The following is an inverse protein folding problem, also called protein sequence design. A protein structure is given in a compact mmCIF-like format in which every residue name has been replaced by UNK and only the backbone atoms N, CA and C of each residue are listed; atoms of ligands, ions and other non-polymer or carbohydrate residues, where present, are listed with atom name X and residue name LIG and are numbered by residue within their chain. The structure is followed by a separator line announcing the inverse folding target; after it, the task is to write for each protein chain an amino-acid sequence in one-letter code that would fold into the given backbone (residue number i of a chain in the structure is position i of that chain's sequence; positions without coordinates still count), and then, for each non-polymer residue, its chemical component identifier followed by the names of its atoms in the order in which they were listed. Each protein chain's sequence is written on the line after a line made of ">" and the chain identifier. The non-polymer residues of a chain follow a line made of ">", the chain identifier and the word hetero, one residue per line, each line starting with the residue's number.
data_IF_481752764446
#
_entry.id   IF_481752764446
#
_cell.length_a   1.000
_cell.length_b   1.000
_cell.length_c   1.000
_cell.angle_alpha   90.00
_cell.angle_beta   90.00
_cell.angle_gamma   90.00
#
_symmetry.space_group_name_H-M   'P 1'
#
loop_
_entity.id
_entity.type
_entity.pdbx_description
1 polymer ?
#
# COMPACT_ATOMS: atom_id res chain seq x y z
N UNK A 1 -3.85 -40.53 48.12
CA UNK A 1 -4.52 -40.68 47.23
C UNK A 1 -5.62 -39.59 47.27
N UNK A 2 -4.93 -38.50 46.04
CA UNK A 2 -6.06 -37.57 46.12
C UNK A 2 -5.71 -36.38 46.94
N UNK A 3 -4.90 -35.22 47.26
CA UNK A 3 -5.68 -34.10 45.65
C UNK A 3 -4.41 -33.22 45.16
N UNK A 4 -4.33 -34.08 44.34
CA UNK A 4 -2.98 -33.08 43.65
C UNK A 4 -4.04 -32.56 41.89
N UNK A 5 -4.90 -31.58 41.84
CA UNK A 5 -5.32 -31.63 40.70
C UNK A 5 -6.40 -30.54 40.99
N UNK A 6 -5.42 -29.10 41.19
CA UNK A 6 -6.16 -28.03 41.01
C UNK A 6 -5.27 -26.50 40.95
N UNK A 7 -4.42 -26.16 40.50
CA UNK A 7 -2.99 -25.69 39.69
C UNK A 7 -2.84 -25.62 39.00
N UNK A 8 -3.74 -26.58 38.02
CA UNK A 8 -3.33 -26.03 36.08
C UNK A 8 -4.16 -25.18 34.74
N UNK A 9 -5.34 -24.99 35.74
CA UNK A 9 -6.31 -24.88 34.47
C UNK A 9 -5.95 -23.50 34.21
N UNK A 10 -5.18 -22.46 34.98
CA UNK A 10 -4.84 -20.77 34.62
C UNK A 10 -3.42 -20.62 33.65
N UNK A 11 -3.41 -21.82 32.75
CA UNK A 11 -2.46 -21.77 31.30
C UNK A 11 -3.17 -21.71 30.14
N UNK A 12 -4.13 -22.12 29.66
CA UNK A 12 -5.36 -22.14 28.70
C UNK A 12 -5.68 -21.26 28.03
N UNK A 13 -5.98 -20.25 28.82
CA UNK A 13 -6.97 -18.85 28.42
C UNK A 13 -6.29 -18.03 28.09
N UNK A 14 -4.70 -17.81 27.81
CA UNK A 14 -3.72 -17.39 26.92
C UNK A 14 -3.27 -17.97 25.93
N UNK A 15 -3.95 -18.56 25.23
CA UNK A 15 -3.73 -19.53 24.10
C UNK A 15 -4.75 -19.71 22.87
N UNK A 16 -5.56 -19.10 23.37
CA UNK A 16 -7.20 -19.08 22.40
C UNK A 16 -6.92 -17.25 21.21
N UNK A 17 -6.79 -17.67 20.60
CA UNK A 17 -7.24 -17.20 18.82
C UNK A 17 -7.56 -15.56 19.66
N UNK A 18 -6.41 -14.52 19.48
CA UNK A 18 -6.26 -13.48 18.29
C UNK A 18 -6.00 -14.03 16.74
N UNK A 19 -6.28 -15.18 16.54
CA UNK A 19 -6.31 -15.46 14.95
C UNK A 19 -7.62 -14.09 14.64
N UNK A 20 -7.04 -12.88 14.25
CA UNK A 20 -7.54 -11.64 13.92
C UNK A 20 -7.81 -12.53 12.10
N UNK A 21 -9.30 -12.75 12.26
CA UNK A 21 -9.46 -13.59 10.97
C UNK A 21 -9.50 -12.23 9.70
N UNK A 22 -8.19 -12.28 9.39
CA UNK A 22 -7.74 -11.44 8.31
C UNK A 22 -8.83 -11.59 7.27
N UNK A 23 -9.33 -13.09 7.13
CA UNK A 23 -10.18 -13.52 6.06
C UNK A 23 -11.35 -12.74 5.72
N UNK A 24 -11.58 -12.19 6.21
CA UNK A 24 -13.54 -11.21 6.35
C UNK A 24 -13.27 -9.78 6.40
N UNK A 25 -12.37 -9.00 6.24
CA UNK A 25 -11.21 -8.14 5.24
C UNK A 25 -11.37 -7.92 3.86
N UNK A 26 -10.85 -8.96 3.38
CA UNK A 26 -10.26 -9.10 1.85
C UNK A 26 -11.41 -9.53 1.00
N UNK A 27 -12.76 -9.09 1.33
CA UNK A 27 -13.60 -9.37 0.13
C UNK A 27 -14.02 -7.88 -0.43
N UNK A 28 -13.92 -7.45 -1.81
CA UNK A 28 -14.39 -6.06 -2.65
C UNK A 28 -13.81 -4.96 -2.59
N UNK A 29 -11.98 -5.06 -3.13
CA UNK A 29 -11.05 -4.30 -3.17
C UNK A 29 -10.81 -4.54 -4.76
N UNK A 30 -10.95 -3.58 -5.39
CA UNK A 30 -10.28 -3.54 -6.90
C UNK A 30 -8.86 -2.73 -6.33
N UNK A 31 -7.84 -2.85 -7.27
CA UNK A 31 -6.60 -2.21 -7.17
C UNK A 31 -6.64 -0.57 -6.15
N UNK A 32 -7.79 0.09 -6.19
CA UNK A 32 -8.13 1.29 -5.56
C UNK A 32 -7.88 0.65 -3.75
N UNK A 33 -7.95 -0.27 -3.70
CA UNK A 33 -7.89 -0.78 -2.32
C UNK A 33 -6.47 -0.83 -1.44
N UNK A 34 -5.70 -0.98 -2.72
CA UNK A 34 -3.92 -1.36 -2.29
C UNK A 34 -3.24 -0.32 -2.09
N UNK A 35 -3.77 0.73 -2.08
CA UNK A 35 -2.95 2.43 -1.88
C UNK A 35 -2.14 2.40 -0.53
N UNK A 36 -2.97 1.99 0.56
CA UNK A 36 -2.12 1.53 1.99
C UNK A 36 -0.97 0.94 1.38
N UNK A 37 -1.35 -0.63 1.21
CA UNK A 37 0.02 -1.61 1.24
C UNK A 37 1.28 -0.90 0.21
N UNK A 38 0.58 -0.19 -0.93
CA UNK A 38 1.81 0.41 -2.16
C UNK A 38 2.61 1.36 -1.06
N UNK A 39 2.01 2.00 -0.41
CA UNK A 39 2.47 3.47 0.60
C UNK A 39 3.90 2.52 1.35
N UNK A 40 3.41 1.85 2.10
CA UNK A 40 4.24 0.64 2.96
C UNK A 40 4.98 0.13 2.14
N UNK A 41 5.12 -0.30 0.64
CA UNK A 41 6.09 -1.13 -0.29
C UNK A 41 6.87 0.01 -0.40
N UNK A 42 7.03 0.90 -0.55
CA UNK A 42 7.33 2.69 -1.12
C UNK A 42 8.02 2.82 -0.20
N UNK A 43 7.60 2.80 1.53
CA UNK A 43 8.45 3.54 2.97
C UNK A 43 8.99 2.26 3.28
N UNK A 44 8.92 1.14 2.39
CA UNK A 44 9.98 -0.17 3.56
C UNK A 44 9.17 -0.23 4.63
N UNK A 45 8.00 -0.13 4.98
CA UNK A 45 7.62 -0.74 6.47
C UNK A 45 8.05 -1.75 6.56
N UNK A 46 7.94 -2.21 8.39
CA UNK A 46 8.15 -3.51 8.48
C UNK A 46 6.77 -3.91 9.03
N UNK A 47 6.32 -5.05 9.23
CA UNK A 47 4.77 -5.75 9.57
C UNK A 47 3.97 -4.16 10.28
N UNK A 48 4.79 -4.25 11.43
CA UNK A 48 4.17 -3.65 12.82
C UNK A 48 3.58 -2.08 12.02
N UNK A 49 4.38 -1.30 11.65
CA UNK A 49 4.11 -0.12 10.94
C UNK A 49 3.51 -0.10 9.65
N UNK A 50 3.20 -1.07 9.10
CA UNK A 50 2.71 -1.44 7.35
C UNK A 50 1.16 -1.29 8.85
N UNK A 51 0.99 -2.62 9.16
CA UNK A 51 -0.33 -2.80 9.76
C UNK A 51 -1.23 -1.51 10.44
N UNK A 52 -0.37 -0.70 11.51
CA UNK A 52 -0.74 0.76 11.72
C UNK A 52 -1.15 1.82 10.57
N UNK A 53 -0.53 1.69 9.45
CA UNK A 53 -0.33 2.83 8.56
C UNK A 53 -1.83 2.37 7.43
N UNK A 54 -2.07 0.76 7.33
CA UNK A 54 -3.28 0.06 6.54
C UNK A 54 -4.41 0.64 7.40
N UNK A 55 -4.37 0.58 8.51
CA UNK A 55 -5.41 0.23 9.36
C UNK A 55 -5.61 2.15 9.80
N UNK A 56 -4.91 2.60 9.87
CA UNK A 56 -5.57 4.91 9.81
C UNK A 56 -5.82 4.94 8.24
N UNK A 57 -5.34 4.34 7.38
CA UNK A 57 -5.98 4.95 5.91
C UNK A 57 -6.91 4.24 5.73
N UNK A 58 -7.88 3.03 6.39
CA UNK A 58 -8.77 2.30 5.78
C UNK A 58 -9.87 3.01 7.02
N UNK A 59 -9.44 3.84 8.75
CA UNK A 59 -10.65 4.64 9.06
C UNK A 59 -10.47 5.51 9.01
N UNK A 60 -9.77 6.56 8.28
CA UNK A 60 -9.53 7.70 7.53
C UNK A 60 -10.53 7.69 5.86
N UNK A 61 -10.26 7.16 5.05
CA UNK A 61 -11.19 6.61 3.95
C UNK A 61 -13.07 6.53 4.67
N UNK A 62 -12.46 5.39 5.45
CA UNK A 62 -14.08 5.00 5.88
C UNK A 62 -14.59 6.64 6.51
N UNK A 63 -14.04 7.13 7.52
CA UNK A 63 -15.00 8.59 7.75
C UNK A 63 -15.01 9.43 6.33
N UNK A 64 -14.44 9.73 5.67
CA UNK A 64 -14.74 10.46 4.51
C UNK A 64 -15.58 10.01 3.63
N UNK A 65 -15.79 8.58 3.22
CA UNK A 65 -17.31 7.90 2.38
C UNK A 65 -18.14 8.26 3.40
N UNK A 66 -18.18 8.47 4.81
CA UNK A 66 -19.40 8.44 5.73
C UNK A 66 -19.88 10.09 5.29
N UNK A 67 -18.77 11.14 5.45
CA UNK A 67 -18.81 12.01 5.34
C UNK A 67 -19.53 12.86 3.82
N UNK A 68 -18.98 12.37 2.70
CA UNK A 68 -19.56 12.30 1.55
C UNK A 68 -20.98 11.77 1.63
N UNK A 69 -21.59 10.58 2.03
CA UNK A 69 -22.65 10.55 1.75
C UNK A 69 -23.27 11.32 2.43
N UNK A 70 -23.16 11.66 3.46
CA UNK A 70 -24.20 12.46 4.67
C UNK A 70 -24.14 14.12 4.01
N UNK A 71 -22.93 14.36 2.89
CA UNK A 71 -23.02 15.82 2.23
C UNK A 71 -24.00 16.08 1.35
N UNK A 72 -24.18 14.67 0.53
CA UNK A 72 -25.41 14.77 -0.29
C UNK A 72 -25.08 15.23 -1.97
N UNK A 73 -23.55 15.08 -1.69
CA UNK A 73 -22.66 15.30 -2.91
C UNK A 73 -23.33 15.04 -4.58
N UNK A 74 -24.10 15.69 -4.88
CA UNK A 74 -24.66 15.35 -6.38
C UNK A 74 -23.23 15.15 -7.40
N UNK A 75 -22.74 14.78 -7.65
CA UNK A 75 -21.18 14.67 -9.14
C UNK A 75 -21.89 14.26 -10.23
N UNK A 76 -23.23 14.41 -10.38
CA UNK A 76 -23.68 14.67 -11.45
C UNK A 76 -23.89 15.93 -12.16
N UNK A 77 -24.35 16.84 -11.02
CA UNK A 77 -24.57 18.31 -11.75
C UNK A 77 -23.25 19.10 -11.24
N UNK A 78 -22.12 18.55 -11.05
CA UNK A 78 -20.82 19.33 -10.90
C UNK A 78 -20.00 19.09 -12.28
N UNK A 79 -20.07 20.34 -12.42
CA UNK A 79 -18.79 20.81 -13.76
C UNK A 79 -17.57 19.79 -13.80
N UNK A 80 -16.35 19.46 -14.46
CA UNK A 80 -15.65 19.23 -14.70
C UNK A 80 -14.51 19.47 -13.58
N UNK A 81 -14.59 20.80 -14.10
CA UNK A 81 -13.81 21.58 -12.70
C UNK A 81 -14.08 22.12 -11.08
N UNK A 82 -15.41 21.66 -11.08
CA UNK A 82 -15.81 21.55 -10.20
C UNK A 82 -15.42 20.37 -9.14
N UNK A 83 -15.77 19.38 -9.93
CA UNK A 83 -15.25 18.19 -9.63
C UNK A 83 -13.69 17.50 -9.19
N UNK A 84 -13.06 18.49 -10.11
CA UNK A 84 -11.37 18.46 -10.40
C UNK A 84 -10.98 18.77 -8.66
N UNK A 85 -11.65 20.20 -8.57
CA UNK A 85 -11.30 21.15 -6.91
C UNK A 85 -11.72 19.88 -5.71
N UNK A 86 -13.05 19.54 -5.95
CA UNK A 86 -13.58 18.81 -4.76
C UNK A 86 -12.30 17.25 -4.39
N UNK A 87 -12.29 16.96 -5.50
CA UNK A 87 -11.43 15.83 -5.61
C UNK A 87 -10.11 15.85 -4.96
N UNK A 88 -9.47 17.14 -5.51
CA UNK A 88 -8.43 17.55 -4.91
C UNK A 88 -8.67 18.02 -3.33
N UNK A 89 -9.53 18.58 -3.05
CA UNK A 89 -9.52 19.37 -1.25
C UNK A 89 -9.87 17.69 -0.80
N UNK A 90 -10.63 16.98 -1.45
CA UNK A 90 -10.95 15.39 -0.81
C UNK A 90 -9.56 14.87 -0.36
N UNK A 91 -8.69 14.82 -1.65
CA UNK A 91 -7.31 14.59 -1.42
C UNK A 91 -6.83 14.73 0.35
N UNK A 92 -6.75 16.33 -0.20
CA UNK A 92 -5.41 17.19 0.97
C UNK A 92 -5.91 16.63 2.00
N UNK A 93 -7.60 16.67 1.89
CA UNK A 93 -8.29 16.50 3.84
C UNK A 93 -7.78 15.12 4.19
N UNK A 94 -7.64 14.04 3.20
CA UNK A 94 -6.98 12.59 3.60
C UNK A 94 -6.00 12.93 4.25
N UNK A 95 -4.78 13.21 3.57
CA UNK A 95 -3.78 13.88 3.75
C UNK A 95 -3.26 14.03 5.07
N UNK A 96 -4.12 15.10 5.76
CA UNK A 96 -3.89 15.85 6.40
C UNK A 96 -4.46 14.66 7.81
N UNK A 97 -5.70 14.18 7.96
CA UNK A 97 -6.35 13.34 8.62
C UNK A 97 -4.76 12.34 8.92
N UNK A 98 -4.21 11.71 7.97
CA UNK A 98 -3.54 10.44 7.59
C UNK A 98 -2.51 11.32 8.56
N UNK A 99 -1.83 12.18 8.60
CA UNK A 99 -0.81 12.55 8.99
C UNK A 99 -0.97 13.08 10.59
N UNK A 100 -2.30 13.36 10.95
CA UNK A 100 -2.50 13.17 12.13
C UNK A 100 -2.61 12.12 12.93
N UNK A 101 -2.88 10.95 12.76
CA UNK A 101 -3.29 9.72 13.05
C UNK A 101 -1.97 8.83 13.02
N UNK A 102 -1.09 9.30 12.12
CA UNK A 102 0.44 8.65 11.49
C UNK A 102 1.82 9.33 12.49
N UNK A 103 1.49 10.54 13.32
CA UNK A 103 2.80 11.40 13.36
C UNK A 103 3.48 10.50 14.27
N UNK A 104 3.24 9.76 15.12
CA UNK A 104 3.80 8.75 16.00
C UNK A 104 4.51 7.85 15.07
N UNK A 105 4.43 7.34 13.88
CA UNK A 105 4.56 5.98 13.13
C UNK A 105 5.60 6.04 12.31
N UNK A 106 5.00 7.73 11.61
CA UNK A 106 6.14 8.03 10.50
C UNK A 106 6.28 9.60 10.50
N UNK A 107 7.78 9.45 9.97
CA UNK A 107 8.53 10.79 10.11
C UNK A 107 8.00 11.81 8.99
N UNK A 108 8.25 13.06 9.48
CA UNK A 108 7.70 14.32 8.55
C UNK A 108 8.17 13.97 7.04
N UNK A 109 9.43 13.61 6.94
CA UNK A 109 9.99 12.87 5.41
C UNK A 109 9.04 11.76 4.94
N UNK A 110 8.46 10.80 5.86
CA UNK A 110 8.13 9.72 5.14
C UNK A 110 6.66 10.17 4.81
N UNK A 111 5.86 11.63 5.56
CA UNK A 111 4.53 12.07 5.04
C UNK A 111 4.86 12.70 3.80
N UNK A 112 5.77 13.81 3.45
CA UNK A 112 6.61 14.29 2.05
C UNK A 112 6.34 13.17 1.24
N UNK A 113 6.87 11.99 1.48
CA UNK A 113 6.17 10.46 0.33
C UNK A 113 5.01 10.41 0.54
N UNK A 114 4.68 10.38 1.55
CA UNK A 114 3.11 10.20 1.17
C UNK A 114 2.12 10.58 0.48
N UNK A 115 2.12 12.03 0.20
CA UNK A 115 1.48 13.30 -0.23
C UNK A 115 1.76 12.97 -1.52
N UNK A 116 3.19 12.97 -1.95
CA UNK A 116 3.91 12.94 -3.31
C UNK A 116 2.92 11.55 -3.59
N UNK A 117 3.46 10.38 -3.24
CA UNK A 117 2.47 9.42 -4.02
C UNK A 117 1.04 9.35 -4.04
N UNK A 118 0.25 9.74 -3.04
CA UNK A 118 -1.19 10.12 -3.11
C UNK A 118 -1.58 11.00 -4.30
N UNK A 119 -0.88 12.00 -4.34
CA UNK A 119 -1.10 13.42 -5.23
C UNK A 119 -1.13 12.42 -6.99
N UNK A 120 0.20 11.02 -7.06
CA UNK A 120 0.23 10.76 -8.18
C UNK A 120 -0.66 9.44 -8.45
N UNK A 121 -1.79 9.05 -7.75
CA UNK A 121 -2.46 8.03 -7.70
C UNK A 121 -1.97 7.05 -8.40
N UNK A 122 -1.05 6.76 -7.54
CA UNK A 122 -0.27 4.85 -8.37
C UNK A 122 -1.22 4.04 -7.87
N UNK A 123 -1.53 3.32 -8.74
CA UNK A 123 -2.80 2.23 -8.23
C UNK A 123 -1.61 0.94 -9.10
N UNK A 124 -0.59 0.68 -9.30
CA UNK A 124 0.14 0.01 -9.52
C UNK A 124 0.86 -0.84 -8.52
N UNK A 125 0.45 -1.86 -7.62
CA UNK A 125 1.56 -2.18 -6.99
C UNK A 125 3.03 -3.36 -7.63
N UNK A 126 4.21 -3.00 -7.22
CA UNK A 126 5.43 -3.54 -7.84
C UNK A 126 5.60 -5.05 -6.94
N UNK A 127 5.67 -6.00 -7.61
CA UNK A 127 6.17 -7.16 -6.61
C UNK A 127 7.44 -7.12 -6.27
N UNK A 128 8.46 -6.69 -5.98
CA UNK A 128 9.49 -6.52 -5.68
C UNK A 128 9.51 -6.16 -4.49
N UNK A 129 9.45 -4.51 -4.52
CA UNK A 129 8.65 -3.69 -3.54
C UNK A 129 7.96 -4.40 -2.33
N UNK A 130 6.66 -5.00 -2.66
CA UNK A 130 6.08 -6.23 -2.10
C UNK A 130 6.71 -7.25 -1.13
N UNK A 131 7.52 -7.73 -2.27
CA UNK A 131 8.85 -8.45 -1.21
C UNK A 131 9.55 -8.01 -0.45
N UNK A 132 9.91 -7.05 -0.38
CA UNK A 132 10.98 -6.55 0.26
C UNK A 132 10.20 -6.08 1.64
N UNK A 133 8.84 -5.56 1.85
CA UNK A 133 8.20 -5.38 2.84
C UNK A 133 7.70 -6.86 4.01
N UNK A 134 7.81 -7.95 3.25
CA UNK A 134 7.59 -9.20 3.47
C UNK A 134 8.95 -10.28 4.11
N UNK A 135 9.75 -9.31 3.93
CA UNK A 135 11.00 -10.10 4.52
C UNK A 135 11.94 -9.07 5.61
N UNK A 136 12.31 -9.87 6.76
CA UNK A 136 13.39 -9.19 7.40
C UNK A 136 14.08 -8.62 7.04
N UNK A 137 14.34 -7.14 7.60
CA UNK A 137 15.38 -6.26 7.43
C UNK A 137 16.04 -5.86 8.41
N UNK A 138 17.21 -5.42 9.00
CA UNK A 138 17.53 -4.87 10.12
C UNK A 138 17.17 -3.49 9.37
N UNK A 139 17.19 -2.17 10.79
CA UNK A 139 17.19 -1.20 10.58
C UNK A 139 17.90 -0.64 9.91
N UNK A 140 19.19 -0.30 10.06
CA UNK A 140 20.36 -0.01 8.64
C UNK A 140 20.20 -0.68 7.31
N UNK A 141 19.71 -2.22 6.88
CA UNK A 141 19.35 -2.28 5.93
C UNK A 141 17.94 -1.15 4.98
N UNK A 142 17.36 -1.27 6.15
CA UNK A 142 15.44 -0.39 5.95
C UNK A 142 16.04 1.49 5.68
N UNK A 143 16.79 1.70 6.39
CA UNK A 143 17.36 2.70 5.98
C UNK A 143 17.64 2.95 4.75
N UNK A 144 18.79 2.40 4.62
CA UNK A 144 19.67 2.28 3.36
C UNK A 144 18.69 2.27 1.91
N UNK A 145 17.86 0.94 2.27
CA UNK A 145 17.40 0.79 1.12
C UNK A 145 15.56 1.87 0.73
N UNK A 146 14.95 2.25 1.69
CA UNK A 146 14.46 3.33 1.89
C UNK A 146 14.25 4.37 0.77
N UNK A 147 15.18 5.08 0.70
CA UNK A 147 15.54 6.35 -0.73
C UNK A 147 15.63 5.62 -1.58
N UNK A 148 15.97 4.51 -2.20
CA UNK A 148 15.99 4.25 -3.13
C UNK A 148 14.82 3.46 -3.49
N UNK A 149 13.84 2.81 -2.99
CA UNK A 149 12.43 2.66 -3.02
C UNK A 149 11.45 3.68 -3.05
N UNK A 150 12.04 4.96 -2.38
CA UNK A 150 11.05 5.67 -2.28
C UNK A 150 11.03 7.02 -4.00
N UNK A 151 12.78 6.49 -4.71
CA UNK A 151 12.79 6.88 -5.86
C UNK A 151 12.13 6.40 -6.60
N UNK A 152 12.01 5.22 -6.87
CA UNK A 152 11.40 4.58 -7.72
C UNK A 152 9.90 4.58 -7.73
N UNK A 153 9.07 4.64 -6.29
CA UNK A 153 8.19 4.60 -5.86
C UNK A 153 7.52 6.06 -6.90
N UNK A 154 8.00 7.22 -6.67
CA UNK A 154 8.16 8.53 -7.41
C UNK A 154 8.00 8.36 -9.44
N UNK A 155 8.49 7.37 -9.59
CA UNK A 155 8.54 6.82 -10.88
C UNK A 155 7.46 5.91 -11.47
N UNK A 156 6.36 5.39 -10.47
CA UNK A 156 5.49 4.56 -10.86
C UNK A 156 4.41 5.23 -11.45
N UNK A 157 3.83 4.16 -12.25
CA UNK A 157 2.87 4.96 -13.49
C UNK A 157 1.89 5.00 -13.09
N UNK A 158 0.97 5.89 -13.14
CA UNK A 158 -0.44 5.92 -12.72
C UNK A 158 -1.43 5.11 -13.34
N UNK A 159 -1.45 3.73 -12.48
CA UNK A 159 -2.47 2.82 -13.01
C UNK A 159 -4.22 3.44 -13.85
N UNK A 160 -4.38 4.44 -13.40
CA UNK A 160 -5.85 5.02 -14.25
C UNK A 160 -5.93 6.25 -14.89
N UNK A 161 -6.34 6.24 -16.16
CA UNK A 161 -7.19 7.29 -16.29
C UNK A 161 -8.00 7.86 -15.74
N UNK A 162 -7.72 9.32 -15.53
CA UNK A 162 -8.87 10.10 -13.88
C UNK A 162 -8.97 11.23 -15.05
N UNK A 163 -10.29 11.27 -14.95
CA UNK A 163 -11.32 13.23 -15.56
C UNK A 163 -10.50 13.21 -16.75
N UNK A 164 -10.68 13.23 -17.90
CA UNK A 164 -10.35 14.17 -19.15
C UNK A 164 -8.83 14.25 -19.59
N UNK A 165 -8.20 13.92 -18.77
CA UNK A 165 -6.47 13.56 -18.63
C UNK A 165 -6.34 12.54 -19.09
N UNK A 166 -5.82 11.84 -21.02
CA UNK A 166 -5.47 10.90 -21.62
C UNK A 166 -4.06 11.87 -21.38
N UNK A 167 -3.23 10.70 -20.63
CA UNK A 167 -1.60 10.74 -20.85
C UNK A 167 -1.74 10.02 -22.36
N UNK A 168 -0.91 10.53 -23.01
CA UNK A 168 -0.47 10.24 -24.47
C UNK A 168 -0.14 8.95 -24.56
N UNK A 169 -0.59 8.12 -25.38
CA UNK A 169 0.40 6.45 -25.22
C UNK A 169 1.55 6.37 -25.54
N UNK A 170 1.96 7.59 -26.01
CA UNK A 170 3.74 7.74 -26.13
C UNK A 170 4.01 8.16 -24.70
N UNK A 171 3.80 9.31 -24.04
CA UNK A 171 4.15 9.61 -22.76
C UNK A 171 4.52 8.13 -21.86
N UNK A 172 2.93 7.90 -21.91
CA UNK A 172 2.94 6.23 -20.69
C UNK A 172 4.11 5.32 -21.61
N UNK A 173 4.57 5.28 -22.30
CA UNK A 173 5.34 4.25 -22.74
C UNK A 173 6.38 4.67 -22.29
N UNK A 174 6.92 5.83 -22.16
CA UNK A 174 8.38 6.38 -21.78
C UNK A 174 8.19 6.46 -20.67
N UNK A 175 7.01 6.82 -19.29
CA UNK A 175 7.24 6.69 -18.50
C UNK A 175 7.12 5.30 -17.37
N UNK A 176 6.57 4.39 -18.65
CA UNK A 176 6.92 2.74 -18.51
C UNK A 176 8.65 2.74 -18.78
N UNK A 177 9.42 2.83 -19.43
CA UNK A 177 10.23 2.79 -19.81
C UNK A 177 11.26 3.41 -19.05
N UNK A 178 11.20 4.78 -18.38
CA UNK A 178 11.76 5.16 -17.29
C UNK A 178 11.86 4.34 -15.89
N UNK A 179 10.38 3.71 -15.78
CA UNK A 179 10.42 3.54 -14.44
C UNK A 179 11.14 2.00 -14.51
N UNK A 180 10.80 1.27 -15.70
CA UNK A 180 11.50 0.03 -16.16
C UNK A 180 13.06 0.05 -15.75
N UNK A 181 14.01 0.78 -16.36
CA UNK A 181 15.20 1.41 -16.35
C UNK A 181 15.29 1.53 -14.58
N UNK A 182 14.71 2.57 -13.92
CA UNK A 182 15.12 2.91 -12.62
C UNK A 182 14.72 1.77 -11.86
N UNK A 183 13.56 0.88 -11.87
CA UNK A 183 13.56 -0.76 -11.76
C UNK A 183 15.21 -1.26 -11.26
N UNK A 184 15.77 -1.82 -12.63
CA UNK A 184 16.90 -2.39 -12.76
C UNK A 184 17.62 -2.31 -12.08
N UNK A 185 17.74 -0.87 -11.96
CA UNK A 185 18.78 -0.08 -11.42
C UNK A 185 18.62 -0.49 -9.62
N UNK A 186 17.63 -0.49 -9.15
CA UNK A 186 16.58 -0.33 -7.58
C UNK A 186 17.47 -2.00 -7.59
N UNK A 187 16.53 -3.06 -8.27
CA UNK A 187 16.83 -4.31 -7.61
C UNK A 187 18.65 -4.54 -7.96
N UNK A 188 19.28 -4.02 -8.66
CA UNK A 188 20.88 -4.30 -8.34
C UNK A 188 21.03 -3.55 -7.04
N UNK A 189 20.78 -2.41 -6.78
CA UNK A 189 21.60 -2.16 -5.36
C UNK A 189 20.77 -2.86 -4.08
N UNK A 190 19.63 -3.15 -4.15
CA UNK A 190 18.79 -3.97 -3.10
C UNK A 190 19.60 -5.09 -2.64
N UNK A 191 19.89 -5.93 -4.14
CA UNK A 191 20.58 -7.41 -4.05
C UNK A 191 21.81 -7.01 -3.48
N UNK A 192 22.80 -6.00 -3.44
CA UNK A 192 24.16 -5.97 -3.10
C UNK A 192 23.66 -5.52 -1.73
N UNK A 193 22.86 -5.22 -0.54
CA UNK A 193 22.65 -4.57 0.55
C UNK A 193 21.74 -5.70 1.72
N UNK A 194 21.30 -7.10 0.20
CA UNK A 194 21.42 -8.34 1.43
C UNK A 194 21.82 -9.59 1.29
N UNK A 195 21.71 -10.19 2.71
CA UNK A 195 22.37 -11.78 2.07
C UNK A 195 21.79 -12.96 1.23
N UNK A 196 22.60 -13.56 1.35
CA UNK A 196 22.45 -14.66 0.50
C UNK A 196 21.02 -15.16 0.84
N UNK A 197 20.44 -15.61 1.94
CA UNK A 197 19.23 -16.30 2.17
C UNK A 197 18.43 -14.71 2.23
N UNK A 198 18.49 -13.68 2.81
CA UNK A 198 17.34 -12.51 2.55
C UNK A 198 17.10 -12.61 0.95
N UNK A 199 17.96 -12.46 -0.12
CA UNK A 199 18.00 -12.57 -1.39
C UNK A 199 16.89 -13.77 -1.67
N UNK A 200 17.37 -14.88 -1.50
CA UNK A 200 16.19 -16.04 -1.80
C UNK A 200 14.95 -15.56 -1.26
N UNK A 201 15.00 -15.21 -0.22
CA UNK A 201 13.56 -15.04 0.73
C UNK A 201 12.64 -13.31 0.02
N UNK A 202 13.81 -13.13 -0.47
CA UNK A 202 12.95 -11.69 -1.53
C UNK A 202 12.33 -12.44 -2.50
N UNK A 203 12.81 -13.05 -3.30
CA UNK A 203 12.85 -13.03 -4.83
C UNK A 203 11.53 -14.60 -4.37
N UNK A 204 11.11 -15.35 -3.34
CA UNK A 204 10.36 -15.95 -2.94
C UNK A 204 8.86 -15.17 -2.48
N UNK A 205 9.08 -14.42 -1.77
CA UNK A 205 8.27 -12.90 -1.20
C UNK A 205 7.62 -12.31 -2.70
N UNK A 206 8.37 -12.10 -3.51
CA UNK A 206 8.06 -11.11 -4.45
C UNK A 206 6.92 -12.38 -5.90
N UNK A 207 8.11 -13.61 -6.14
CA UNK A 207 6.94 -14.18 -6.86
C UNK A 207 5.49 -14.67 -6.30
N UNK A 208 5.49 -14.59 -4.98
CA UNK A 208 3.76 -14.88 -4.12
C UNK A 208 3.30 -13.91 -4.39
N UNK A 209 3.71 -12.10 -3.86
CA UNK A 209 2.88 -11.36 -4.61
C UNK A 209 2.99 -11.05 -6.03
N UNK A 210 3.50 -11.14 -6.99
CA UNK A 210 3.54 -10.76 -8.17
C UNK A 210 2.08 -12.09 -8.37
N UNK A 211 2.23 -12.83 -8.15
CA UNK A 211 0.69 -13.75 -8.29
C UNK A 211 -0.28 -13.36 -7.83
N UNK A 212 -0.09 -13.10 -6.77
CA UNK A 212 -1.55 -11.90 -6.01
C UNK A 212 -1.69 -10.84 -7.09
N UNK A 213 -0.88 -9.78 -7.76
CA UNK A 213 -0.97 -8.98 -8.68
C UNK A 213 -2.10 -9.87 -9.58
N UNK A 214 -1.22 -10.50 -9.91
CA UNK A 214 -1.56 -11.32 -11.27
C UNK A 214 -3.36 -12.16 -11.05
N UNK A 215 -3.73 -12.20 -10.25
CA UNK A 215 -5.27 -12.73 -9.93
C UNK A 215 -5.71 -11.81 -9.37
N UNK A 216 -5.69 -10.37 -9.16
CA UNK A 216 -6.33 -9.20 -9.19
C UNK A 216 -6.59 -8.74 -10.57
N UNK A 217 -5.60 -8.79 -11.39
CA UNK A 217 -5.63 -8.44 -12.53
C UNK A 217 -6.34 -9.00 -13.82
N UNK A 218 -6.43 -10.52 -13.58
CA UNK A 218 -7.55 -10.93 -14.34
C UNK A 218 -9.24 -11.12 -13.66
N UNK A 219 -9.12 -10.88 -12.03
CA UNK A 219 -10.37 -10.80 -11.86
C UNK A 219 -10.80 -9.33 -12.28
N UNK A 220 -10.27 -8.28 -12.59
CA UNK A 220 -10.49 -6.74 -13.11
C UNK A 220 -10.71 -7.21 -14.62
N UNK A 221 -9.95 -7.78 -15.49
CA UNK A 221 -10.57 -7.94 -16.67
C UNK A 221 -11.84 -9.12 -17.34
N UNK A 222 -11.75 -10.12 -16.33
CA UNK A 222 -13.05 -10.71 -16.29
C UNK A 222 -14.56 -9.91 -15.84
N UNK A 223 -14.36 -9.04 -14.85
CA UNK A 223 -15.55 -7.87 -14.48
C UNK A 223 -15.90 -6.71 -16.12
N UNK A 224 -14.77 -6.60 -16.78
CA UNK A 224 -15.01 -6.00 -17.77
C UNK A 224 -15.68 -6.11 -19.27
N UNK A 225 -15.44 -7.62 -19.10
CA UNK A 225 -16.30 -8.37 -19.92
C UNK A 225 -17.86 -8.85 -20.16
N UNK A 226 -18.24 -8.77 -18.83
CA UNK A 226 -19.80 -8.69 -18.68
C UNK A 226 -20.36 -7.71 -18.81
#
# INVERSE_FOLDING_TARGET
>A
MRSIVRVVVLLIVLGMMITVDSSQAQQRGGFRSQTPQILCDVLVLNAEKSEKVIAAYDTVRQKQREEMQNSGVDFQSMSDEERREFMEKSQKNTIAALKTELKEVLSEKDFETVEAMMALRVFMPDAEMRGLRLIELKDEQRANIQPLAIALGKKMVPGFRFFGAQMDESEREKALNEFQKEKTAFLAKVKEMLSDEQNSAWKEKSAEAQKEIDEIQERMRNFQRQ
#
